data_IF_858104777039
#
_entry.id   IF_858104777039
#
_cell.length_a   1.000
_cell.length_b   1.000
_cell.length_c   1.000
_cell.angle_alpha   90.00
_cell.angle_beta   90.00
_cell.angle_gamma   90.00
#
_symmetry.space_group_name_H-M   'P 1'
#
loop_
_entity.id
_entity.type
_entity.pdbx_description
1 polymer ?
#
# COMPACT_ATOMS: atom_id res chain seq x y z
N UNK A 1 -24.23 38.75 -11.33
CA UNK A 1 -23.11 37.57 -11.52
C UNK A 1 -23.23 36.87 -10.59
N UNK A 2 -24.05 35.59 -10.42
CA UNK A 2 -24.02 34.42 -9.38
C UNK A 2 -23.13 33.69 -8.66
N UNK A 3 -22.37 34.72 -7.51
CA UNK A 3 -21.81 34.03 -6.82
C UNK A 3 -20.97 32.48 -6.23
N UNK A 4 -22.35 31.74 -6.13
CA UNK A 4 -22.69 30.46 -5.98
C UNK A 4 -22.28 29.45 -7.30
N UNK A 5 -22.41 29.87 -8.07
CA UNK A 5 -21.89 29.65 -9.97
C UNK A 5 -20.27 28.95 -10.42
N UNK A 6 -19.15 30.40 -9.09
CA UNK A 6 -18.39 30.21 -9.21
C UNK A 6 -17.32 29.23 -8.40
N UNK A 7 -18.39 29.13 -6.55
CA UNK A 7 -18.36 28.31 -5.95
C UNK A 7 -18.14 26.97 -6.47
N UNK A 8 -19.24 26.69 -6.68
CA UNK A 8 -19.19 25.40 -7.21
C UNK A 8 -18.72 25.19 -8.65
N UNK A 9 -18.09 25.91 -9.41
CA UNK A 9 -16.90 25.60 -10.22
C UNK A 9 -15.70 25.49 -9.87
N UNK A 10 -15.30 26.17 -9.12
CA UNK A 10 -14.14 25.76 -8.03
C UNK A 10 -13.49 24.62 -7.30
N UNK A 11 -15.01 24.65 -6.56
CA UNK A 11 -14.66 23.13 -5.83
C UNK A 11 -15.00 21.88 -6.98
N UNK A 12 -15.44 21.90 -8.42
CA UNK A 12 -15.57 20.82 -9.35
C UNK A 12 -13.90 21.16 -9.96
N UNK A 13 -13.55 21.90 -9.60
CA UNK A 13 -11.77 22.12 -10.58
C UNK A 13 -11.29 21.48 -9.35
N UNK A 14 -11.00 21.83 -8.25
CA UNK A 14 -10.14 21.14 -6.69
C UNK A 14 -10.30 20.04 -7.10
N UNK A 15 -11.41 19.43 -6.94
CA UNK A 15 -11.98 17.86 -6.99
C UNK A 15 -11.28 17.12 -8.14
N UNK A 16 -10.76 18.16 -9.40
CA UNK A 16 -10.00 17.23 -11.03
C UNK A 16 -9.17 17.36 -10.22
N UNK A 17 -8.54 18.40 -10.17
CA UNK A 17 -6.93 18.40 -9.22
C UNK A 17 -6.59 17.89 -8.80
N UNK A 18 -7.52 17.23 -7.67
CA UNK A 18 -7.23 16.01 -6.65
C UNK A 18 -7.12 14.95 -7.37
N UNK A 19 -7.93 14.40 -8.55
CA UNK A 19 -8.33 13.33 -9.43
C UNK A 19 -7.18 12.69 -9.72
N UNK A 20 -5.99 13.20 -10.25
CA UNK A 20 -5.46 12.81 -10.96
C UNK A 20 -4.13 11.74 -10.27
N UNK A 21 -4.94 11.52 -9.16
CA UNK A 21 -3.57 10.42 -8.48
C UNK A 21 -5.03 9.41 -7.79
N UNK A 22 -5.94 9.88 -8.06
CA UNK A 22 -6.98 9.28 -7.03
C UNK A 22 -7.37 8.18 -8.25
N UNK A 23 -8.29 7.10 -8.16
CA UNK A 23 -8.80 5.76 -8.40
C UNK A 23 -9.93 5.29 -7.71
N UNK A 24 -10.74 5.23 -8.37
CA UNK A 24 -12.02 4.89 -7.46
C UNK A 24 -12.16 3.36 -8.15
N UNK A 25 -12.79 2.42 -7.22
CA UNK A 25 -12.65 1.07 -7.00
C UNK A 25 -14.24 1.02 -6.62
N UNK A 26 -14.70 -0.50 -7.73
CA UNK A 26 -14.01 -1.19 -8.33
C UNK A 26 -14.03 -0.59 -9.64
N UNK A 27 -14.82 1.09 -10.24
CA UNK A 27 -14.54 1.14 -11.43
C UNK A 27 -13.12 1.36 -12.14
N UNK A 28 -12.36 1.80 -11.41
CA UNK A 28 -10.67 2.54 -12.22
C UNK A 28 -9.97 0.80 -11.39
N UNK A 29 -9.90 -0.11 -11.53
CA UNK A 29 -8.99 -0.98 -10.45
C UNK A 29 -8.48 -1.60 -11.40
N UNK A 30 -8.22 -1.57 -12.67
CA UNK A 30 -6.88 -2.20 -13.94
C UNK A 30 -6.24 -0.76 -13.47
N UNK A 31 -6.16 0.62 -13.71
CA UNK A 31 -5.42 1.31 -13.43
C UNK A 31 -4.82 1.61 -11.96
N UNK A 32 -5.73 1.83 -10.77
CA UNK A 32 -5.27 1.20 -9.63
C UNK A 32 -3.84 0.10 -9.32
N UNK A 33 -4.17 -1.02 -9.92
CA UNK A 33 -3.66 -2.41 -9.16
C UNK A 33 -2.36 -1.69 -10.64
N UNK A 34 -2.28 -1.05 -11.70
CA UNK A 34 -1.20 -0.97 -12.80
C UNK A 34 -0.25 0.23 -11.80
N UNK A 35 -0.87 1.13 -11.04
CA UNK A 35 -0.13 2.20 -10.23
C UNK A 35 0.82 1.76 -9.22
N UNK A 36 -0.03 0.75 -8.55
CA UNK A 36 0.59 0.25 -7.46
C UNK A 36 1.66 -0.76 -7.53
N UNK A 37 1.53 -1.84 -8.93
CA UNK A 37 2.44 -2.76 -9.57
C UNK A 37 3.89 -1.40 -9.95
N UNK A 38 3.73 -0.16 -10.38
CA UNK A 38 4.30 1.32 -10.94
C UNK A 38 5.34 1.32 -9.32
N UNK A 39 4.99 1.39 -8.61
CA UNK A 39 5.36 1.69 -7.56
C UNK A 39 6.06 0.83 -6.81
N UNK A 40 5.92 -0.83 -6.85
CA UNK A 40 6.61 -1.73 -6.72
C UNK A 40 8.03 -1.70 -7.06
N UNK A 41 7.72 -1.56 -8.76
CA UNK A 41 8.96 -1.73 -9.67
C UNK A 41 10.02 -0.42 -9.41
N UNK A 42 9.13 1.06 -8.83
CA UNK A 42 10.45 1.75 -9.07
C UNK A 42 11.51 2.29 -7.61
N UNK A 43 10.92 1.36 -6.20
CA UNK A 43 11.30 1.41 -5.58
C UNK A 43 13.11 1.28 -5.42
N UNK A 44 14.03 2.26 -4.95
CA UNK A 44 15.49 1.93 -5.66
C UNK A 44 16.22 1.11 -3.91
N UNK A 45 15.40 1.74 -2.55
CA UNK A 45 16.13 1.31 -1.36
C UNK A 45 15.49 0.65 -0.85
N UNK A 46 14.24 0.33 -0.67
CA UNK A 46 13.08 -0.18 0.31
C UNK A 46 11.88 0.25 0.34
N UNK A 47 10.75 -1.19 0.01
CA UNK A 47 9.99 -1.40 -0.01
C UNK A 47 9.03 -1.67 1.29
N UNK A 48 7.99 -0.34 1.43
CA UNK A 48 7.02 -0.79 2.51
C UNK A 48 5.60 -1.39 2.22
N UNK A 49 5.64 -2.80 2.74
CA UNK A 49 4.52 -3.02 2.47
C UNK A 49 3.17 -3.20 3.50
N UNK A 50 2.42 -1.91 4.10
CA UNK A 50 1.41 -1.83 5.24
C UNK A 50 -0.27 -2.79 4.86
N UNK A 51 0.05 -4.02 4.79
CA UNK A 51 -1.49 -4.90 4.46
C UNK A 51 -1.73 -6.24 5.04
N UNK A 52 -2.78 -6.47 5.49
CA UNK A 52 -3.37 -7.86 6.26
C UNK A 52 -3.40 -8.32 4.99
N UNK A 53 -3.33 -8.94 3.80
CA UNK A 53 -3.46 -9.61 2.72
C UNK A 53 -2.51 -8.97 1.41
N UNK A 54 -1.86 -9.94 1.20
CA UNK A 54 -1.36 -9.69 -0.93
C UNK A 54 -1.66 -10.86 -1.45
N UNK A 55 -2.44 -11.00 -1.98
CA UNK A 55 -3.10 -12.38 -3.14
C UNK A 55 -3.27 -11.97 -4.38
N UNK A 56 -2.89 -11.11 -4.72
CA UNK A 56 -3.30 -10.60 -6.12
C UNK A 56 -2.11 -10.78 -7.10
N UNK A 57 -1.98 -11.66 -8.17
CA UNK A 57 -1.09 -12.24 -8.37
C UNK A 57 -0.32 -11.58 -9.59
N UNK A 58 -0.73 -10.39 -10.09
CA UNK A 58 0.27 -9.43 -10.17
C UNK A 58 1.14 -8.61 -9.46
N UNK A 59 0.29 -8.54 -8.20
CA UNK A 59 1.64 -7.45 -7.33
C UNK A 59 2.17 -8.51 -6.50
N UNK A 60 2.18 -9.68 -6.53
CA UNK A 60 2.87 -11.00 -5.89
C UNK A 60 4.63 -11.22 -6.61
N UNK A 61 3.66 -11.18 -7.95
CA UNK A 61 4.48 -11.44 -9.38
C UNK A 61 5.94 -10.28 -9.52
N UNK A 62 5.26 -8.78 -8.86
CA UNK A 62 6.49 -7.72 -8.71
C UNK A 62 7.09 -7.72 -8.07
N UNK A 63 6.68 -7.85 -6.68
CA UNK A 63 7.14 -8.07 -5.30
C UNK A 63 7.96 -9.46 -5.33
N UNK A 64 8.00 -10.20 -5.93
CA UNK A 64 9.25 -11.26 -6.06
C UNK A 64 10.37 -10.98 -6.77
N UNK A 65 9.74 -10.36 -7.99
CA UNK A 65 11.17 -10.01 -9.00
C UNK A 65 11.78 -8.70 -8.30
N UNK A 66 11.28 -8.20 -7.47
CA UNK A 66 12.26 -6.97 -6.68
C UNK A 66 12.81 -7.91 -5.54
N UNK A 67 12.26 -8.84 -4.85
CA UNK A 67 12.85 -9.68 -3.79
C UNK A 67 14.06 -10.00 -4.59
N UNK A 68 14.18 -10.39 -5.99
CA UNK A 68 15.24 -11.25 -6.28
C UNK A 68 16.04 -10.49 -7.14
N UNK A 69 15.76 -9.35 -7.19
CA UNK A 69 16.58 -7.77 -7.32
C UNK A 69 17.07 -7.52 -6.15
N UNK A 70 17.38 -8.19 -5.12
CA UNK A 70 18.01 -7.97 -4.10
C UNK A 70 17.13 -6.46 -3.43
N UNK A 71 16.25 -6.29 -3.58
CA UNK A 71 15.57 -4.97 -2.44
C UNK A 71 15.43 -5.15 -1.27
N UNK A 72 15.32 -4.34 -0.38
CA UNK A 72 14.91 -4.81 0.76
C UNK A 72 13.45 -4.71 1.08
N UNK A 73 12.40 -5.28 1.43
CA UNK A 73 10.95 -5.50 2.06
C UNK A 73 10.59 -4.70 3.31
N UNK A 74 10.05 -4.17 3.78
CA UNK A 74 9.59 -4.21 5.36
C UNK A 74 7.88 -4.81 5.05
N UNK A 75 7.43 -5.76 5.58
CA UNK A 75 6.37 -6.07 5.67
C UNK A 75 6.04 -5.58 6.60
N UNK A 76 4.49 -4.97 7.21
CA UNK A 76 3.52 -4.56 8.25
C UNK A 76 2.12 -5.02 8.03
N UNK A 77 2.23 -5.75 8.72
CA UNK A 77 0.81 -6.40 8.76
C UNK A 77 -0.04 -7.41 9.97
N UNK A 78 -1.50 -7.60 9.75
CA UNK A 78 -1.44 -8.17 11.54
C UNK A 78 -2.02 -9.46 11.06
N UNK A 79 -1.76 -10.16 9.62
CA UNK A 79 -2.46 -11.65 9.49
C UNK A 79 -0.98 -12.31 9.49
N UNK A 80 -1.00 -13.59 10.38
CA UNK A 80 0.50 -14.45 10.60
C UNK A 80 0.40 -15.61 8.85
N UNK A 81 -0.59 -15.42 8.28
CA UNK A 81 -0.15 -15.84 6.90
C UNK A 81 0.25 -15.37 6.00
N UNK A 82 0.24 -13.56 5.84
CA UNK A 82 0.66 -13.28 5.38
C UNK A 82 2.01 -13.07 5.74
N UNK A 83 2.22 -12.79 7.03
CA UNK A 83 3.48 -12.57 7.46
C UNK A 83 4.23 -13.68 7.10
N UNK A 84 4.10 -15.00 7.60
CA UNK A 84 5.10 -16.55 6.96
C UNK A 84 4.64 -16.52 5.71
N UNK A 85 4.50 -16.25 4.67
CA UNK A 85 4.44 -16.45 3.45
C UNK A 85 5.49 -15.60 2.77
N UNK A 86 5.80 -13.93 3.45
CA UNK A 86 6.88 -13.40 2.75
C UNK A 86 8.79 -13.80 3.82
N UNK A 87 8.12 -13.76 5.08
CA UNK A 87 9.08 -13.78 5.58
C UNK A 87 9.89 -14.74 5.32
N UNK A 88 10.05 -15.82 4.84
CA UNK A 88 11.29 -17.20 4.07
C UNK A 88 11.95 -16.29 3.41
N UNK A 89 11.44 -15.28 2.93
CA UNK A 89 12.62 -14.01 2.05
C UNK A 89 13.79 -13.38 2.90
N UNK A 90 15.16 -13.73 2.65
CA UNK A 90 16.40 -13.04 3.43
C UNK A 90 16.33 -11.52 3.55
N UNK A 91 15.23 -10.96 2.44
CA UNK A 91 15.81 -9.60 2.05
C UNK A 91 14.18 -8.69 2.77
N UNK A 92 13.17 -9.36 3.13
CA UNK A 92 12.07 -9.43 3.33
C UNK A 92 12.11 -9.73 4.71
N UNK A 93 12.26 -8.19 5.80
CA UNK A 93 11.49 -7.63 7.30
C UNK A 93 10.12 -7.80 7.47
N UNK A 94 9.41 -8.94 8.02
CA UNK A 94 7.93 -9.25 8.51
C UNK A 94 7.78 -8.47 9.89
N UNK A 95 6.64 -7.59 9.70
CA UNK A 95 6.71 -7.11 11.38
C UNK A 95 4.71 -7.24 11.12
N UNK A 96 4.68 -7.39 12.92
CA UNK A 96 3.35 -7.87 12.81
C UNK A 96 3.02 -7.14 14.01
N UNK A 97 1.72 -6.25 13.77
CA UNK A 97 0.96 -5.72 14.81
C UNK A 97 -0.06 -6.27 15.76
N UNK A 98 0.30 -6.59 17.02
CA UNK A 98 -0.50 -7.07 18.22
C UNK A 98 -1.78 -6.88 17.87
N UNK A 99 -2.38 -6.10 17.14
CA UNK A 99 -4.18 -5.82 16.98
C UNK A 99 -5.35 -6.95 16.33
N UNK A 100 -5.83 -7.16 17.80
CA UNK A 100 -7.40 -8.33 17.05
C UNK A 100 -7.94 -7.85 15.79
N UNK A 101 -7.39 -6.53 15.46
CA UNK A 101 -8.50 -6.10 13.91
C UNK A 101 -7.76 -5.79 13.02
N UNK A 102 -8.54 -6.26 12.10
CA UNK A 102 -8.28 -6.14 10.62
C UNK A 102 -7.57 -4.88 10.44
N UNK A 103 -6.41 -4.21 9.41
CA UNK A 103 -6.03 -3.04 9.30
C UNK A 103 -7.29 -2.15 8.63
N UNK A 104 -7.79 -2.54 7.42
CA UNK A 104 -9.16 -2.50 6.72
C UNK A 104 -8.21 -1.46 5.42
N UNK A 105 -7.09 -1.16 5.32
CA UNK A 105 -6.35 -0.95 4.47
C UNK A 105 -5.20 -1.21 4.59
N UNK A 106 -4.55 -0.48 3.00
CA UNK A 106 -3.08 -0.90 2.51
C UNK A 106 -2.15 -0.01 2.28
N UNK A 107 -0.74 0.09 2.46
CA UNK A 107 0.09 1.07 1.70
C UNK A 107 1.04 0.23 1.21
N UNK A 108 1.42 0.74 -0.04
CA UNK A 108 2.60 0.45 -0.61
C UNK A 108 3.46 1.51 -0.73
N UNK A 109 4.90 1.96 -0.29
CA UNK A 109 5.73 2.87 -0.48
C UNK A 109 7.17 2.79 -0.82
N UNK A 110 7.57 3.42 -1.56
CA UNK A 110 8.76 3.23 -1.70
C UNK A 110 9.72 4.41 -1.13
N UNK A 111 10.36 4.16 -0.39
CA UNK A 111 10.78 4.84 0.69
C UNK A 111 11.31 6.09 0.44
N UNK A 112 11.16 6.59 -0.78
CA UNK A 112 12.38 8.45 -0.89
C UNK A 112 11.55 8.56 -2.83
N UNK A 113 10.37 8.07 -2.75
CA UNK A 113 9.68 8.22 -4.20
C UNK A 113 8.23 8.38 -3.66
N UNK A 114 7.14 7.65 -4.24
CA UNK A 114 5.61 7.24 -4.53
C UNK A 114 5.30 6.47 -3.45
N UNK A 115 4.26 6.46 -2.71
CA UNK A 115 3.32 5.61 -2.10
C UNK A 115 1.75 5.62 -2.49
N UNK A 116 1.55 4.61 -2.67
CA UNK A 116 0.27 3.93 -2.79
C UNK A 116 -0.63 3.87 -1.29
N UNK A 117 -1.80 4.52 -0.86
CA UNK A 117 -2.81 4.03 -0.01
C UNK A 117 -3.95 3.52 -1.04
N UNK A 118 -4.69 2.14 0.27
CA UNK A 118 -6.01 1.72 -0.77
C UNK A 118 -6.62 1.35 0.54
N UNK A 119 -8.07 1.76 0.13
CA UNK A 119 -8.86 1.65 1.18
C UNK A 119 -9.51 -0.01 1.29
N UNK A 120 -8.29 -0.93 1.79
CA UNK A 120 -9.03 -2.08 1.58
C UNK A 120 -7.28 -3.28 1.67
N UNK A 121 -7.17 -4.60 1.26
CA UNK A 121 -6.54 -5.50 1.10
C UNK A 121 -5.80 -5.46 -0.75
N UNK A 122 -4.71 -6.06 -0.79
CA UNK A 122 -3.92 -5.85 -1.94
C UNK A 122 -4.16 -7.39 -2.34
N UNK A 123 -5.53 -7.83 -2.46
CA UNK A 123 -6.36 -8.65 -3.36
C UNK A 123 -7.30 -8.70 -4.38
N UNK A 124 -7.22 -9.46 -5.51
CA UNK A 124 -7.76 -9.12 -6.80
C UNK A 124 -9.07 -9.30 -6.67
N UNK A 125 -9.82 -10.03 -5.12
CA UNK A 125 -11.13 -9.43 -5.06
C UNK A 125 -11.69 -8.56 -4.48
N UNK A 126 -10.49 -7.78 -3.60
CA UNK A 126 -10.99 -6.72 -2.73
C UNK A 126 -11.01 -5.19 -3.83
N UNK A 127 -9.81 -5.61 -5.16
CA UNK A 127 -9.93 -4.43 -6.15
C UNK A 127 -10.78 -4.33 -6.82
N UNK A 128 -11.57 -5.65 -7.25
CA UNK A 128 -12.46 -5.92 -8.26
C UNK A 128 -14.04 -5.63 -7.20
N UNK A 129 -14.21 -6.29 -5.85
CA UNK A 129 -15.77 -5.87 -5.93
C UNK A 129 -15.76 -5.14 -4.59
N UNK A 130 -15.23 -4.60 -4.47
CA UNK A 130 -15.09 -3.57 -3.24
C UNK A 130 -14.82 -2.06 -3.94
N UNK A 131 -16.18 -1.42 -3.02
CA UNK A 131 -16.53 0.25 -2.90
C UNK A 131 -15.33 0.93 -2.28
N UNK A 132 -13.93 1.39 -3.00
CA UNK A 132 -13.02 2.40 -2.25
C UNK A 132 -12.26 3.19 -2.85
N UNK A 133 -11.30 4.13 -2.36
CA UNK A 133 -10.38 4.61 -3.16
C UNK A 133 -9.11 4.22 -3.06
N UNK A 134 -8.19 4.43 -4.28
CA UNK A 134 -6.96 4.21 -4.15
C UNK A 134 -6.28 5.57 -4.46
N UNK A 135 -4.92 5.86 -3.95
CA UNK A 135 -4.79 7.27 -4.45
C UNK A 135 -3.41 7.02 -4.06
N UNK A 136 -2.16 7.68 -4.59
CA UNK A 136 -0.67 7.60 -4.93
C UNK A 136 0.01 8.80 -5.03
N UNK A 137 0.94 9.48 -3.84
CA UNK A 137 1.81 10.21 -3.75
C UNK A 137 2.73 10.21 -3.49
N UNK A 138 3.34 11.19 -2.85
CA UNK A 138 4.71 11.35 -2.21
C UNK A 138 4.97 10.52 -0.89
N UNK A 139 5.50 9.68 -0.63
CA UNK A 139 6.09 8.77 0.08
C UNK A 139 5.93 9.53 1.90
N UNK A 140 6.68 10.90 1.75
CA UNK A 140 6.29 11.64 2.82
C UNK A 140 5.04 11.91 3.74
N UNK A 141 3.66 11.74 2.99
CA UNK A 141 2.09 11.70 3.08
C UNK A 141 2.27 10.68 4.66
N UNK A 142 2.59 9.65 4.04
CA UNK A 142 2.73 8.20 4.85
C UNK A 142 3.42 7.99 5.90
N UNK A 143 4.87 8.82 5.77
CA UNK A 143 5.87 8.72 6.46
C UNK A 143 5.70 8.68 8.07
N UNK A 144 4.63 9.53 8.86
CA UNK A 144 3.78 9.42 10.17
C UNK A 144 3.64 8.05 10.23
N UNK A 145 2.38 7.66 9.46
CA UNK A 145 1.51 6.93 9.60
C UNK A 145 2.20 5.60 9.46
N UNK A 146 3.38 5.53 8.41
CA UNK A 146 4.04 4.06 8.67
C UNK A 146 4.82 4.14 9.74
N UNK A 147 5.72 4.92 10.40
CA UNK A 147 6.69 4.99 11.52
C UNK A 147 5.95 4.81 12.84
N UNK A 148 4.70 5.47 13.12
CA UNK A 148 3.64 4.97 14.15
C UNK A 148 3.38 3.12 14.22
N UNK A 149 2.88 2.82 12.65
CA UNK A 149 2.39 1.70 12.56
C UNK A 149 3.95 0.76 13.00
N UNK A 150 4.93 1.18 12.38
CA UNK A 150 6.53 0.20 12.91
C UNK A 150 6.94 0.40 14.04
N UNK A 151 6.83 1.21 15.12
CA UNK A 151 6.86 1.76 16.71
C UNK A 151 5.83 0.58 17.35
N UNK A 152 4.62 0.36 16.80
CA UNK A 152 3.87 -0.61 17.53
C UNK A 152 3.76 -2.13 16.75
N UNK A 153 4.66 -2.41 15.96
CA UNK A 153 4.71 -3.81 15.20
C UNK A 153 6.00 -4.31 16.06
N UNK A 154 6.11 -5.92 16.05
CA UNK A 154 6.97 -6.65 16.63
C UNK A 154 7.70 -7.48 15.70
N UNK A 155 8.76 -7.49 15.56
CA UNK A 155 9.59 -8.35 14.48
C UNK A 155 8.99 -9.96 14.46
N UNK A 156 8.58 -10.55 13.15
CA UNK A 156 7.59 -12.08 13.41
C UNK A 156 9.04 -12.61 13.99
N UNK A 157 9.82 -12.61 13.49
CA UNK A 157 10.98 -13.43 13.56
C UNK A 157 12.35 -12.85 15.01
N UNK A 158 11.06 -13.26 15.96
CA UNK A 158 11.34 -13.34 17.96
C UNK A 158 11.88 -14.73 18.27
N UNK A 159 11.58 -15.86 17.85
CA UNK A 159 12.14 -17.08 18.30
C UNK A 159 12.56 -17.90 16.90
N UNK A 160 13.22 -17.83 16.50
CA UNK A 160 14.49 -18.89 15.64
C UNK A 160 15.68 -18.79 15.45
N UNK A 161 16.57 -18.45 16.47
CA UNK A 161 18.22 -18.91 16.59
C UNK A 161 18.70 -18.96 17.65
N UNK A 162 18.49 -20.13 18.62
CA UNK A 162 19.31 -20.23 19.51
C UNK A 162 19.02 -22.23 19.71
#
# INVERSE_FOLDING_TARGET
>A
MNPMKYVVMLTLLIFQLLAESAYLLPHRWHDARHEINRVIRHADSMLIIVTDSLSDTQLQRALRHEIKEKQRVLLITTSIKTASHWAMYQTVSACMLSHNRPLGFSIVAAEKSDACFVSGTLESESFRNNYGILFCDDSSLFSQTIQLLRQECENYFNGTNR
#
